data_IF_248738546691
#
_entry.id   IF_248738546691
#
_cell.length_a   1.000
_cell.length_b   1.000
_cell.length_c   1.000
_cell.angle_alpha   90.00
_cell.angle_beta   90.00
_cell.angle_gamma   90.00
#
_symmetry.space_group_name_H-M   'P 1'
#
loop_
_entity.id
_entity.type
_entity.pdbx_description
1 polymer ?
#
# COMPACT_ATOMS: atom_id res chain seq x y z
N UNK A 1 12.79 1.16 -2.27
CA UNK A 1 13.01 -0.50 -0.93
C UNK A 1 14.52 -0.48 -1.12
N UNK A 2 15.00 -0.40 0.21
CA UNK A 2 16.68 -0.74 0.15
C UNK A 2 17.04 -1.88 1.19
N UNK A 3 17.35 -1.99 1.13
CA UNK A 3 18.30 -3.33 2.14
C UNK A 3 18.94 -2.64 3.37
N UNK A 4 18.52 -2.88 5.08
CA UNK A 4 18.30 -2.30 6.08
C UNK A 4 17.33 -1.15 6.34
N UNK A 5 15.97 -0.96 5.44
CA UNK A 5 14.92 -0.85 5.19
C UNK A 5 13.65 -1.71 6.23
N UNK A 6 13.81 -0.81 7.89
CA UNK A 6 12.79 -1.90 8.16
C UNK A 6 11.14 -1.58 7.65
N UNK A 7 10.06 -1.94 7.12
CA UNK A 7 9.18 -1.80 6.57
C UNK A 7 8.12 -1.06 7.58
N UNK A 8 8.00 -1.56 8.88
CA UNK A 8 6.63 -1.00 9.33
C UNK A 8 7.32 0.33 10.25
N UNK A 9 8.46 0.71 10.51
CA UNK A 9 8.87 1.81 10.92
C UNK A 9 8.70 2.98 9.37
N UNK A 10 9.09 2.80 8.37
CA UNK A 10 8.96 3.68 7.10
C UNK A 10 7.99 3.51 7.11
N UNK A 11 6.78 2.94 7.50
CA UNK A 11 5.34 2.67 6.62
C UNK A 11 4.80 3.36 7.93
N UNK A 12 5.23 3.84 9.34
CA UNK A 12 4.67 4.74 10.71
C UNK A 12 4.93 6.29 10.47
N UNK A 13 3.36 6.56 10.81
CA UNK A 13 3.11 8.07 10.93
C UNK A 13 3.46 8.60 12.19
N UNK A 14 4.39 9.42 12.88
CA UNK A 14 5.08 9.75 13.73
C UNK A 14 3.73 10.70 14.72
N UNK A 15 3.45 10.22 16.02
CA UNK A 15 1.96 10.58 16.97
C UNK A 15 2.03 12.40 16.71
N UNK A 16 3.52 13.37 16.47
CA UNK A 16 3.65 14.23 16.24
C UNK A 16 3.56 14.94 14.99
N UNK A 17 3.32 14.39 13.89
CA UNK A 17 3.30 14.72 12.63
C UNK A 17 2.40 14.85 12.11
N UNK A 18 2.80 16.71 10.75
CA UNK A 18 1.89 17.28 10.70
C UNK A 18 0.53 16.64 9.40
N UNK A 19 -0.84 16.87 10.00
CA UNK A 19 -1.44 16.76 9.23
C UNK A 19 -1.78 17.78 7.70
N UNK A 20 -2.35 16.80 7.20
CA UNK A 20 -2.89 17.71 5.67
C UNK A 20 -3.82 18.77 6.01
N UNK A 21 -3.32 20.22 6.13
CA UNK A 21 -3.98 21.30 6.05
C UNK A 21 -4.73 21.65 4.77
N UNK A 22 -6.32 22.09 4.91
CA UNK A 22 -7.05 22.27 4.08
C UNK A 22 -7.89 23.44 4.52
N UNK A 23 -7.67 24.52 3.66
CA UNK A 23 -9.11 25.91 3.74
C UNK A 23 -10.41 25.30 2.75
N UNK A 24 -11.61 25.20 3.79
CA UNK A 24 -12.86 25.03 3.01
C UNK A 24 -13.39 26.34 3.20
N UNK A 25 -13.68 26.43 1.57
CA UNK A 25 -14.67 27.46 0.89
C UNK A 25 -15.80 27.07 0.48
N UNK A 26 -16.51 27.76 1.43
CA UNK A 26 -18.31 27.68 0.54
C UNK A 26 -18.46 28.91 -0.05
N UNK A 27 -19.39 28.31 -1.37
CA UNK A 27 -20.00 29.15 -2.34
C UNK A 27 -21.71 29.38 -2.30
N UNK A 28 -21.81 30.22 -1.87
CA UNK A 28 -23.05 30.76 -1.92
C UNK A 28 -23.42 31.59 -3.05
N UNK A 29 -24.47 31.65 -3.01
CA UNK A 29 -25.42 32.70 -4.29
C UNK A 29 -26.80 33.28 -4.00
N UNK A 30 -26.45 34.60 -4.40
CA UNK A 30 -27.85 35.86 -3.78
C UNK A 30 -27.98 36.41 -5.18
N UNK A 31 -29.40 36.91 -5.92
CA UNK A 31 -29.89 37.36 -6.86
C UNK A 31 -28.91 36.92 -7.89
N UNK A 32 -29.03 35.49 -8.32
CA UNK A 32 -28.02 34.53 -9.66
C UNK A 32 -26.53 35.09 -9.14
N UNK A 33 -25.54 35.89 -8.64
CA UNK A 33 -24.77 35.76 -8.21
C UNK A 33 -23.89 35.15 -7.31
N UNK A 34 -22.48 34.14 -7.13
CA UNK A 34 -21.98 33.31 -6.53
C UNK A 34 -20.95 33.93 -5.72
N UNK A 35 -20.64 33.90 -4.66
CA UNK A 35 -19.54 34.18 -3.99
C UNK A 35 -18.95 33.13 -2.84
N UNK A 36 -17.51 33.32 -3.23
CA UNK A 36 -16.68 32.28 -2.46
C UNK A 36 -16.52 32.65 -0.78
N UNK A 37 -16.72 32.16 0.17
CA UNK A 37 -17.02 32.59 1.65
C UNK A 37 -15.75 31.44 2.33
N UNK A 38 -15.41 32.10 3.61
CA UNK A 38 -14.67 31.25 4.13
C UNK A 38 -14.97 30.79 5.62
N UNK A 39 -14.41 29.80 6.28
CA UNK A 39 -15.38 28.90 7.70
C UNK A 39 -15.92 30.36 8.48
N UNK A 40 -14.82 31.84 8.28
CA UNK A 40 -14.98 32.53 9.50
C UNK A 40 -15.72 34.03 9.23
N UNK A 41 -16.38 34.07 7.85
CA UNK A 41 -16.60 35.25 6.96
C UNK A 41 -18.06 34.35 6.04
N UNK A 42 -18.24 33.37 6.14
CA UNK A 42 -19.80 32.33 5.15
C UNK A 42 -20.59 33.30 6.10
N UNK A 43 -21.83 34.02 5.45
CA UNK A 43 -23.50 34.74 6.25
C UNK A 43 -24.44 33.53 6.85
N UNK A 44 -23.60 33.01 8.01
CA UNK A 44 -25.00 31.95 9.15
C UNK A 44 -25.95 32.32 8.66
N UNK A 45 -26.29 34.23 9.10
CA UNK A 45 -27.25 34.22 10.07
C UNK A 45 -28.20 35.07 8.51
N UNK A 46 -27.45 35.36 7.33
CA UNK A 46 -28.47 36.14 6.08
C UNK A 46 -28.74 35.46 5.57
N UNK A 47 -30.15 34.56 5.83
CA UNK A 47 -31.41 34.31 4.75
C UNK A 47 -31.22 34.33 3.32
N UNK A 48 -30.28 35.41 2.85
CA UNK A 48 -30.94 35.65 1.36
C UNK A 48 -29.67 34.84 0.60
N UNK A 49 -28.42 34.81 1.35
CA UNK A 49 -27.77 33.46 0.52
C UNK A 49 -28.16 32.48 0.78
N UNK A 50 -27.82 31.57 -0.47
CA UNK A 50 -28.63 29.82 -0.46
C UNK A 50 -27.12 29.30 -0.63
N UNK A 51 -26.81 28.40 -0.04
CA UNK A 51 -25.86 27.38 0.17
C UNK A 51 -25.47 27.05 -1.18
N UNK A 52 -24.81 26.69 -2.27
CA UNK A 52 -24.88 26.06 -3.40
C UNK A 52 -23.91 24.58 -3.60
N UNK A 53 -22.08 24.76 -3.10
CA UNK A 53 -21.41 23.93 -2.92
C UNK A 53 -19.96 24.66 -1.60
N UNK A 54 -19.73 23.39 -1.56
CA UNK A 54 -17.96 23.66 -0.88
C UNK A 54 -16.59 23.17 -1.49
N UNK A 55 -15.91 23.86 -1.71
CA UNK A 55 -14.55 23.29 -2.48
C UNK A 55 -13.57 22.91 -0.92
N UNK A 56 -12.91 22.18 -0.90
CA UNK A 56 -11.67 21.81 -0.14
C UNK A 56 -10.02 22.17 -0.90
N UNK A 57 -9.37 22.88 -0.54
CA UNK A 57 -7.88 23.65 -0.90
C UNK A 57 -7.18 22.98 -0.03
N UNK A 58 -6.23 22.05 -1.04
CA UNK A 58 -5.12 21.81 -0.20
C UNK A 58 -4.25 22.83 0.33
N UNK A 59 -4.25 23.32 1.45
CA UNK A 59 -3.03 24.47 1.69
C UNK A 59 -1.68 24.07 2.12
N UNK A 60 -1.62 22.86 2.49
CA UNK A 60 0.06 22.38 3.36
C UNK A 60 -0.07 21.14 3.26
N UNK A 61 0.46 20.29 2.54
CA UNK A 61 0.97 18.82 3.02
C UNK A 61 1.44 17.97 4.28
N UNK A 62 0.85 17.70 4.76
CA UNK A 62 1.38 16.70 6.21
C UNK A 62 2.42 15.66 5.84
N UNK A 63 2.99 15.50 6.74
CA UNK A 63 4.04 14.23 6.86
C UNK A 63 3.42 12.60 6.20
N UNK A 64 4.20 12.72 5.02
CA UNK A 64 3.98 11.23 3.84
C UNK A 64 4.55 10.30 4.33
N UNK A 65 4.91 8.88 4.68
CA UNK A 65 5.53 7.98 5.26
C UNK A 65 6.33 7.76 4.00
N UNK A 66 7.76 7.39 4.02
CA UNK A 66 8.42 6.65 3.16
C UNK A 66 8.11 6.20 2.50
N UNK A 67 7.04 4.64 2.66
CA UNK A 67 6.64 3.52 2.66
C UNK A 67 4.82 3.97 2.73
N UNK A 68 4.46 4.18 2.03
CA UNK A 68 2.73 4.53 1.74
C UNK A 68 1.43 3.93 0.56
N UNK A 69 2.02 3.33 0.07
CA UNK A 69 1.56 2.10 -0.58
C UNK A 69 1.76 0.43 -0.20
N UNK A 70 2.56 0.16 0.26
CA UNK A 70 2.28 -1.22 0.64
C UNK A 70 1.19 -1.79 0.99
N UNK A 71 1.39 -2.33 0.48
CA UNK A 71 -0.46 -3.14 1.11
C UNK A 71 -0.03 -4.93 0.16
N UNK A 72 -0.06 -5.80 1.58
CA UNK A 72 -1.01 -7.11 1.03
C UNK A 72 -1.64 -7.57 1.92
N UNK A 73 -2.75 -8.27 0.73
CA UNK A 73 -3.93 -8.96 1.13
C UNK A 73 -4.31 -10.23 1.09
N UNK A 74 -4.60 -11.10 1.75
CA UNK A 74 -4.77 -12.71 1.18
C UNK A 74 -5.75 -12.40 0.29
N UNK A 75 -6.12 -14.24 -0.21
CA UNK A 75 -7.15 -14.41 -0.94
C UNK A 75 -9.06 -13.93 -0.82
N UNK A 76 -8.55 -13.96 0.28
CA UNK A 76 -9.98 -13.60 1.26
C UNK A 76 -10.53 -11.91 1.02
N UNK A 77 -9.36 -11.10 1.00
CA UNK A 77 -9.15 -9.33 1.10
C UNK A 77 -8.75 -9.24 2.06
N UNK A 78 -8.45 -9.87 3.30
CA UNK A 78 -7.71 -9.85 4.51
C UNK A 78 -6.58 -9.20 4.66
N UNK A 79 -6.06 -8.12 4.77
CA UNK A 79 -4.84 -7.42 5.20
C UNK A 79 -3.80 -7.84 6.30
N UNK A 80 -2.93 -8.44 5.27
CA UNK A 80 -1.80 -8.94 6.21
C UNK A 80 -0.56 -7.70 5.94
N UNK A 81 -0.49 -6.61 5.89
CA UNK A 81 0.95 -6.10 6.09
C UNK A 81 1.89 -6.38 6.92
N UNK A 82 0.44 -5.75 8.50
CA UNK A 82 1.10 -5.87 9.71
C UNK A 82 1.45 -7.16 10.44
N UNK A 83 1.11 -8.23 9.86
CA UNK A 83 2.01 -9.77 10.04
C UNK A 83 2.50 -10.24 9.70
N UNK A 84 2.95 -9.22 8.27
CA UNK A 84 4.13 -9.59 7.54
C UNK A 84 5.04 -9.27 7.91
N UNK A 85 5.64 -7.35 7.88
CA UNK A 85 5.91 -6.64 8.42
C UNK A 85 6.36 -6.83 10.01
N UNK A 86 5.44 -6.78 10.87
CA UNK A 86 6.12 -6.80 12.09
C UNK A 86 6.22 -8.81 12.51
N UNK A 87 6.35 -9.67 11.92
CA UNK A 87 6.65 -10.64 12.27
C UNK A 87 8.40 -10.92 13.03
N UNK A 88 7.84 -11.60 13.82
CA UNK A 88 9.32 -11.95 14.42
C UNK A 88 9.87 -13.10 13.75
N UNK A 89 11.41 -12.58 13.48
CA UNK A 89 12.28 -14.08 12.36
C UNK A 89 12.31 -13.79 11.07
N UNK A 90 12.65 -14.23 10.08
CA UNK A 90 12.63 -14.44 8.60
C UNK A 90 11.20 -14.76 7.93
N UNK A 91 11.13 -14.02 7.06
CA UNK A 91 10.42 -14.11 6.02
C UNK A 91 10.64 -13.94 4.55
N UNK A 92 10.47 -14.90 3.87
CA UNK A 92 11.26 -14.91 2.54
C UNK A 92 9.48 -14.84 1.42
N UNK A 93 9.82 -13.57 0.90
CA UNK A 93 8.82 -12.79 -0.50
C UNK A 93 9.31 -13.22 -1.64
N UNK A 94 8.40 -14.16 -2.48
CA UNK A 94 8.47 -13.97 -3.85
C UNK A 94 8.00 -13.43 -4.10
N UNK A 95 8.32 -12.11 -5.18
CA UNK A 95 7.39 -11.63 -6.03
C UNK A 95 7.56 -11.47 -7.30
N UNK A 96 6.12 -11.81 -7.82
CA UNK A 96 6.03 -12.10 -9.19
C UNK A 96 4.69 -11.42 -9.81
N UNK A 97 4.95 -10.23 -10.67
CA UNK A 97 3.99 -9.08 -11.06
C UNK A 97 3.07 -9.58 -11.60
N UNK A 98 3.16 -10.51 -12.42
CA UNK A 98 1.87 -11.36 -13.11
C UNK A 98 2.44 -13.10 -13.46
N UNK A 99 2.38 -14.06 -12.80
CA UNK A 99 2.69 -15.29 -12.49
C UNK A 99 2.67 -15.67 -13.97
N UNK A 100 1.58 -15.53 -14.86
CA UNK A 100 1.33 -16.06 -16.63
C UNK A 100 2.42 -15.25 -17.39
N UNK A 101 3.17 -14.41 -16.75
CA UNK A 101 4.13 -13.43 -17.47
C UNK A 101 5.59 -13.62 -16.99
N UNK A 102 5.51 -13.94 -15.68
CA UNK A 102 7.00 -13.88 -14.96
C UNK A 102 7.83 -15.42 -15.84
N UNK A 103 8.95 -14.74 -16.05
CA UNK A 103 10.03 -15.69 -16.02
C UNK A 103 9.88 -16.79 -15.97
N UNK A 104 10.06 -18.45 -16.20
CA UNK A 104 9.31 -19.51 -16.01
C UNK A 104 10.57 -20.36 -14.80
N UNK A 105 11.72 -20.32 -15.45
CA UNK A 105 12.68 -20.74 -14.70
C UNK A 105 13.13 -20.17 -13.30
N UNK A 106 12.96 -18.94 -13.76
CA UNK A 106 12.95 -17.65 -12.08
C UNK A 106 11.48 -18.58 -11.50
N UNK A 107 10.56 -18.64 -12.01
CA UNK A 107 9.36 -19.22 -10.96
C UNK A 107 9.66 -20.81 -10.50
N UNK A 108 10.33 -21.73 -10.82
CA UNK A 108 10.56 -22.82 -11.07
C UNK A 108 11.69 -22.86 -9.75
N UNK A 109 12.50 -22.07 -9.81
CA UNK A 109 13.78 -21.91 -8.70
C UNK A 109 13.21 -21.58 -7.58
N UNK A 110 11.78 -20.30 -7.28
CA UNK A 110 11.47 -19.70 -6.50
C UNK A 110 10.62 -21.08 -5.66
N UNK A 111 9.71 -21.90 -6.62
CA UNK A 111 9.11 -22.94 -5.92
C UNK A 111 10.22 -23.84 -5.12
N UNK A 112 11.02 -24.66 -5.93
CA UNK A 112 12.32 -24.99 -4.91
C UNK A 112 12.31 -24.36 -3.67
N UNK A 113 12.83 -23.21 -3.57
CA UNK A 113 13.36 -22.72 -2.96
C UNK A 113 12.32 -22.30 -1.76
N UNK A 114 11.10 -22.25 -2.04
CA UNK A 114 9.71 -22.16 -1.31
C UNK A 114 9.47 -23.69 -0.46
N UNK A 115 10.09 -24.62 -1.28
CA UNK A 115 9.26 -26.37 -0.96
C UNK A 115 10.65 -26.62 0.26
N UNK A 116 11.99 -26.02 0.19
CA UNK A 116 13.26 -26.42 1.26
C UNK A 116 12.50 -25.27 1.88
N UNK A 117 12.76 -24.34 2.07
CA UNK A 117 12.35 -23.41 3.18
C UNK A 117 10.89 -23.83 4.04
N UNK A 118 10.05 -24.13 3.46
CA UNK A 118 8.86 -24.79 4.11
C UNK A 118 9.18 -25.85 5.09
N UNK A 119 10.33 -26.96 3.99
CA UNK A 119 10.72 -27.94 5.14
C UNK A 119 11.40 -27.75 6.12
N UNK A 120 11.53 -26.86 6.55
CA UNK A 120 12.69 -26.20 7.63
C UNK A 120 11.51 -25.18 8.19
N UNK A 121 10.51 -25.49 7.95
CA UNK A 121 9.40 -24.67 9.07
C UNK A 121 9.59 -23.17 9.08
N UNK A 122 10.44 -22.72 7.78
CA UNK A 122 10.49 -21.16 7.65
C UNK A 122 9.23 -20.47 6.52
N UNK A 123 9.13 -19.28 6.69
CA UNK A 123 7.87 -18.57 5.81
C UNK A 123 8.10 -17.99 4.64
N UNK A 124 7.43 -18.39 3.88
CA UNK A 124 7.43 -18.16 2.54
C UNK A 124 5.73 -17.86 2.06
N UNK A 125 6.14 -17.08 1.14
CA UNK A 125 5.17 -16.17 0.68
C UNK A 125 5.21 -15.60 -0.64
N UNK A 126 4.66 -16.31 -1.91
CA UNK A 126 4.39 -15.63 -3.21
C UNK A 126 3.49 -14.09 -3.00
N UNK A 127 4.28 -13.28 -3.33
CA UNK A 127 3.28 -11.64 -3.90
C UNK A 127 3.48 -11.36 -5.10
N UNK A 128 2.13 -11.23 -5.69
CA UNK A 128 1.73 -11.07 -6.90
C UNK A 128 0.71 -10.12 -7.34
N UNK A 129 0.07 -9.38 -8.62
CA UNK A 129 -0.56 -8.62 -8.56
C UNK A 129 -1.61 -9.50 -9.75
N UNK A 130 -0.94 -10.84 -9.80
CA UNK A 130 -2.46 -11.72 -10.29
C UNK A 130 -3.87 -11.76 -9.43
N UNK A 131 -4.90 -11.34 -10.54
CA UNK A 131 -6.01 -11.69 -9.58
C UNK A 131 -5.53 -13.27 -8.71
N UNK A 132 -6.44 -13.28 -7.74
CA UNK A 132 -6.54 -14.37 -6.35
C UNK A 132 -6.86 -16.11 -7.31
N UNK A 133 -7.99 -15.65 -8.20
CA UNK A 133 -8.74 -17.07 -8.90
C UNK A 133 -7.49 -17.41 -10.05
N UNK A 134 -6.54 -16.50 -10.71
CA UNK A 134 -6.03 -17.05 -11.37
C UNK A 134 -4.62 -17.74 -10.86
N UNK A 135 -4.32 -16.63 -9.73
CA UNK A 135 -3.18 -16.97 -9.10
C UNK A 135 -3.08 -18.62 -8.45
N UNK A 136 -4.58 -18.95 -7.81
CA UNK A 136 -4.29 -20.25 -7.04
C UNK A 136 -4.18 -21.47 -7.98
N UNK A 137 -4.46 -21.63 -9.02
CA UNK A 137 -3.57 -22.62 -10.03
C UNK A 137 -2.35 -22.25 -10.11
N UNK A 138 -1.68 -21.34 -10.12
CA UNK A 138 -0.26 -20.95 -10.55
C UNK A 138 1.19 -21.04 -9.66
N UNK A 139 0.58 -20.78 -7.66
CA UNK A 139 1.28 -20.67 -6.94
C UNK A 139 2.09 -22.10 -6.70
N UNK A 140 1.35 -23.53 -7.00
CA UNK A 140 1.75 -24.41 -6.81
C UNK A 140 1.81 -24.71 -5.16
N UNK A 141 0.53 -24.33 -5.10
CA UNK A 141 0.43 -24.74 -3.25
C UNK A 141 0.86 -23.69 -2.05
N UNK A 142 1.81 -23.07 -2.75
CA UNK A 142 2.40 -21.96 -1.63
C UNK A 142 1.13 -21.02 -1.19
N UNK A 143 1.43 -20.06 0.10
CA UNK A 143 0.52 -19.26 0.43
C UNK A 143 0.62 -17.85 -0.63
N UNK A 144 -0.09 -17.11 -1.51
CA UNK A 144 0.01 -16.03 -2.22
C UNK A 144 -0.54 -14.82 -1.42
N UNK A 145 0.18 -13.85 -1.46
CA UNK A 145 -0.38 -12.52 -0.69
C UNK A 145 -0.57 -11.71 -2.31
N UNK A 146 -1.02 -10.55 -2.13
CA UNK A 146 -2.19 -9.67 -3.69
C UNK A 146 -1.32 -8.33 -3.29
N UNK A 147 -0.43 -7.82 -4.37
CA UNK A 147 -0.11 -6.83 -4.19
C UNK A 147 -0.28 -5.67 -5.33
N UNK A 148 -0.55 -4.41 -5.25
CA UNK A 148 -0.87 -3.54 -6.32
C UNK A 148 0.88 -3.66 -7.49
N UNK A 149 0.92 -3.69 -8.68
CA UNK A 149 1.81 -4.00 -9.59
C UNK A 149 2.54 -3.11 -9.45
N UNK A 150 2.60 -1.68 -9.20
CA UNK A 150 3.12 -0.50 -9.37
C UNK A 150 4.24 -0.69 -7.59
N UNK A 151 3.36 -0.81 -6.61
CA UNK A 151 3.89 -1.53 -5.55
C UNK A 151 4.98 -2.37 -5.77
N UNK A 152 4.44 -3.76 -6.65
CA UNK A 152 5.77 -4.51 -6.68
C UNK A 152 6.92 -4.34 -7.60
N UNK A 153 6.85 -3.32 -8.42
CA UNK A 153 7.76 -2.54 -9.09
C UNK A 153 8.78 -2.07 -8.53
N UNK A 154 7.98 -1.24 -7.39
CA UNK A 154 8.81 -0.54 -6.30
C UNK A 154 9.81 -1.24 -5.69
N UNK A 155 9.14 -2.06 -5.14
CA UNK A 155 9.79 -3.36 -4.18
C UNK A 155 11.26 -3.73 -4.99
N UNK A 156 11.10 -4.27 -6.45
CA UNK A 156 12.15 -5.20 -6.76
C UNK A 156 11.77 -5.13 -8.54
N UNK A 157 12.68 -4.69 -9.45
CA UNK A 157 12.79 -4.77 -10.77
C UNK A 157 12.58 -6.26 -11.46
N UNK A 158 13.38 -7.44 -10.54
CA UNK A 158 13.53 -8.41 -11.11
C UNK A 158 12.25 -9.64 -11.25
N UNK A 159 11.73 -10.08 -11.95
CA UNK A 159 10.05 -10.76 -12.50
C UNK A 159 10.28 -11.88 -12.99
N UNK A 160 10.23 -12.97 -11.36
CA UNK A 160 10.29 -12.84 -10.26
C UNK A 160 11.58 -12.13 -9.74
N UNK A 161 11.16 -11.70 -8.39
CA UNK A 161 11.99 -11.23 -7.51
C UNK A 161 12.27 -11.88 -6.08
N UNK A 162 13.33 -12.01 -5.48
CA UNK A 162 13.07 -12.34 -4.08
C UNK A 162 13.45 -10.98 -2.64
N UNK A 163 12.95 -10.90 -1.94
CA UNK A 163 12.78 -10.08 -0.79
C UNK A 163 13.13 -10.83 0.67
N UNK A 164 14.50 -10.71 1.05
CA UNK A 164 14.07 -11.63 2.51
C UNK A 164 14.07 -10.24 3.96
N UNK A 165 13.39 -10.49 4.59
CA UNK A 165 12.99 -9.66 5.66
C UNK A 165 13.88 -10.47 7.23
N UNK A 166 13.95 -10.08 8.14
CA UNK A 166 14.54 -10.32 9.44
C UNK A 166 13.76 -9.13 10.10
N UNK A 167 12.63 -9.89 10.91
CA UNK A 167 12.02 -8.86 11.81
C UNK A 167 11.62 -7.79 11.20
N UNK A 168 10.87 -7.83 10.29
CA UNK A 168 10.75 -6.80 9.24
C UNK A 168 11.50 -5.61 8.59
N UNK A 169 12.51 -5.75 8.74
CA UNK A 169 13.50 -5.25 7.77
C UNK A 169 14.38 -5.92 7.04
N UNK A 170 14.43 -5.60 5.51
CA UNK A 170 15.04 -5.66 4.27
C UNK A 170 16.26 -6.29 4.12
N UNK A 171 16.72 -7.23 4.18
CA UNK A 171 18.39 -8.11 4.39
C UNK A 171 18.54 -8.73 3.28
N UNK A 172 18.12 -9.05 2.29
CA UNK A 172 18.19 -9.10 1.01
C UNK A 172 17.21 -9.24 -0.03
#
# INVERSE_FOLDING_TARGET
>A
YKVGTNLQEAMSVPPDAEADRYDIRFIYEKDGLQKEFTLNDYPADDTTWKFVDQKSVLISRGYVPPIHDFTLVNAQGADMTEQITGSEGDVMLMTARRLDKSDGDGLAKGYDLGTELKAEGKRFYIVTATPPEEAMALTAGFNALFADEVTLKTIIRSDPGFVLLHNGTIIA
#
